data_IF_360337408272
#
_entry.id   IF_360337408272
#
_cell.length_a   1.000
_cell.length_b   1.000
_cell.length_c   1.000
_cell.angle_alpha   90.00
_cell.angle_beta   90.00
_cell.angle_gamma   90.00
#
_symmetry.space_group_name_H-M   'P 1'
#
loop_
_entity.id
_entity.type
_entity.pdbx_description
1 polymer ?
#
# COMPACT_ATOMS: atom_id res chain seq x y z
N UNK A 1 -0.91 14.11 7.29
CA UNK A 1 0.36 14.12 6.24
C UNK A 1 0.85 12.98 5.60
N UNK A 2 0.28 12.21 4.71
CA UNK A 2 0.42 10.70 4.15
C UNK A 2 1.54 11.09 2.68
N UNK A 3 2.67 11.46 2.53
CA UNK A 3 3.45 11.66 1.41
C UNK A 3 3.76 10.10 0.97
N UNK A 4 4.58 10.22 -0.19
CA UNK A 4 4.84 9.00 -1.21
C UNK A 4 5.56 7.87 -0.52
N UNK A 5 5.60 6.95 -0.46
CA UNK A 5 5.88 5.51 -0.02
C UNK A 5 7.11 4.99 -1.05
N UNK A 6 7.07 5.18 -2.27
CA UNK A 6 8.41 5.79 -3.14
C UNK A 6 9.42 6.68 -2.78
N UNK A 7 10.30 5.80 -1.82
CA UNK A 7 11.55 6.34 -1.49
C UNK A 7 12.90 5.95 -2.50
N UNK A 8 13.50 6.96 -1.70
CA UNK A 8 14.67 7.04 -3.17
C UNK A 8 15.77 5.89 -2.10
N UNK A 9 15.60 6.36 -0.95
CA UNK A 9 16.49 5.17 -0.26
C UNK A 9 16.21 3.96 0.15
N UNK A 10 16.73 2.86 0.08
CA UNK A 10 15.99 1.72 0.85
C UNK A 10 16.52 1.77 2.36
N UNK A 11 15.03 1.46 2.83
CA UNK A 11 14.86 1.68 4.44
C UNK A 11 14.34 0.28 4.75
N UNK A 12 14.82 -0.23 5.91
CA UNK A 12 14.62 -1.52 6.48
C UNK A 12 14.37 -2.00 8.05
N UNK A 13 12.81 -2.11 8.62
CA UNK A 13 12.10 -2.17 9.52
C UNK A 13 13.44 -2.58 10.38
N UNK A 14 13.64 -2.50 11.71
CA UNK A 14 14.38 -3.10 12.83
C UNK A 14 13.55 -3.20 13.56
N UNK A 15 12.52 -4.93 13.88
CA UNK A 15 11.65 -5.28 15.04
C UNK A 15 12.36 -4.91 16.53
N UNK A 16 13.31 -5.59 16.63
CA UNK A 16 13.81 -5.15 17.65
C UNK A 16 12.58 -4.04 18.91
N UNK A 17 13.30 -2.49 18.16
CA UNK A 17 12.49 -1.34 19.10
C UNK A 17 11.12 -1.32 18.32
N UNK A 18 10.93 -1.37 17.03
CA UNK A 18 9.39 -1.54 17.13
C UNK A 18 8.66 -2.33 17.38
N UNK A 19 9.28 -3.80 18.15
CA UNK A 19 8.09 -4.35 18.56
C UNK A 19 8.53 -4.96 20.12
N UNK A 20 8.91 -3.75 20.66
CA UNK A 20 8.99 -3.86 22.37
C UNK A 20 7.54 -3.67 22.98
N UNK A 21 7.70 -3.67 24.46
CA UNK A 21 5.87 -4.54 25.21
C UNK A 21 5.60 -3.25 25.18
N UNK A 22 6.10 -1.83 25.09
CA UNK A 22 5.42 -0.98 24.72
C UNK A 22 4.62 -0.69 23.63
N UNK A 23 4.91 -0.71 22.34
CA UNK A 23 4.67 -0.86 21.25
C UNK A 23 3.25 -1.87 21.22
N UNK A 24 3.89 -3.15 21.48
CA UNK A 24 2.91 -4.31 21.73
C UNK A 24 1.45 -3.96 22.14
N UNK A 25 1.69 -3.21 23.43
CA UNK A 25 0.64 -3.15 24.37
C UNK A 25 0.27 -2.00 23.66
N UNK A 26 0.19 -0.74 23.08
CA UNK A 26 -0.36 0.16 23.10
C UNK A 26 -0.92 -0.10 21.57
N UNK A 27 -0.52 -1.26 20.78
CA UNK A 27 -0.87 -1.45 19.26
C UNK A 27 -2.07 -2.60 19.75
N UNK A 28 -2.50 -3.16 20.97
CA UNK A 28 -3.02 -4.50 21.24
C UNK A 28 -2.81 -5.81 20.19
N UNK A 29 -0.92 -5.63 20.06
CA UNK A 29 -0.23 -6.70 19.31
C UNK A 29 -0.12 -7.58 19.82
N UNK A 30 0.47 -8.54 19.43
CA UNK A 30 1.25 -9.75 19.88
C UNK A 30 2.58 -9.59 19.11
N UNK A 31 3.74 -10.31 19.73
CA UNK A 31 4.64 -9.93 18.85
C UNK A 31 5.10 -10.73 17.76
N UNK A 32 3.94 -12.06 17.22
CA UNK A 32 3.94 -12.41 16.10
C UNK A 32 3.62 -12.00 15.19
N UNK A 33 2.99 -10.91 15.47
CA UNK A 33 1.83 -10.10 14.63
C UNK A 33 2.76 -9.20 14.38
N UNK A 34 3.71 -8.50 14.76
CA UNK A 34 4.64 -7.58 14.88
C UNK A 34 5.57 -7.92 14.03
N UNK A 35 6.41 -9.04 14.24
CA UNK A 35 7.22 -9.36 13.18
C UNK A 35 6.57 -9.76 11.66
N UNK A 36 5.92 -10.44 11.96
CA UNK A 36 5.07 -10.78 10.48
C UNK A 36 4.55 -9.10 9.47
N UNK A 37 4.07 -8.42 9.95
CA UNK A 37 4.01 -7.50 9.72
C UNK A 37 5.09 -6.62 8.86
N UNK A 38 5.70 -6.29 9.78
CA UNK A 38 7.31 -5.77 9.34
C UNK A 38 7.61 -6.16 8.21
N UNK A 39 7.71 -7.82 8.18
CA UNK A 39 9.06 -8.49 7.32
C UNK A 39 10.48 -8.37 7.09
N UNK A 40 10.57 -8.98 8.27
CA UNK A 40 12.06 -8.77 8.60
C UNK A 40 12.91 -9.11 6.98
N UNK A 41 14.08 -8.25 6.70
CA UNK A 41 15.04 -8.60 6.04
C UNK A 41 15.74 -8.62 6.05
N UNK A 42 16.42 -8.17 7.43
CA UNK A 42 17.53 -8.39 8.50
C UNK A 42 18.24 -9.66 9.07
N UNK A 43 18.99 -10.10 9.37
CA UNK A 43 19.43 -10.85 10.50
C UNK A 43 19.59 -9.91 11.67
N UNK A 44 18.67 -11.02 12.67
CA UNK A 44 18.52 -9.92 13.60
C UNK A 44 18.90 -11.18 14.84
N UNK A 45 18.98 -10.55 15.91
CA UNK A 45 19.43 -10.94 17.34
C UNK A 45 18.00 -11.74 17.83
N UNK A 46 17.96 -12.58 19.09
CA UNK A 46 16.93 -12.64 19.94
C UNK A 46 16.05 -11.69 20.30
N UNK A 47 16.58 -10.68 20.21
CA UNK A 47 16.20 -9.37 20.87
C UNK A 47 15.30 -8.09 19.85
N UNK A 48 15.90 -8.70 18.34
CA UNK A 48 15.30 -8.23 17.28
C UNK A 48 16.37 -6.80 16.71
N UNK A 49 17.48 -7.12 17.31
CA UNK A 49 18.06 -6.15 16.56
C UNK A 49 19.00 -6.74 15.66
N UNK A 50 19.56 -5.81 14.60
CA UNK A 50 20.37 -6.15 13.40
C UNK A 50 21.86 -6.95 13.74
N UNK A 51 22.45 -7.71 13.44
CA UNK A 51 23.59 -8.35 13.80
C UNK A 51 24.83 -8.33 12.35
N UNK A 52 25.43 -7.87 12.40
CA UNK A 52 27.37 -8.51 11.51
C UNK A 52 26.99 -6.91 10.47
N UNK A 53 25.69 -5.83 10.38
CA UNK A 53 25.70 -4.66 9.72
C UNK A 53 27.09 -4.06 10.06
N UNK A 54 27.77 -3.21 9.39
CA UNK A 54 28.65 -2.10 9.99
C UNK A 54 27.48 -0.56 9.80
N UNK A 55 27.40 -0.15 11.03
CA UNK A 55 26.77 1.52 10.58
C UNK A 55 27.87 2.15 10.12
N UNK A 56 26.82 2.92 8.85
CA UNK A 56 27.48 4.30 8.24
C UNK A 56 26.65 5.50 9.03
N UNK A 57 27.23 6.36 8.19
CA UNK A 57 26.25 7.64 8.46
C UNK A 57 25.26 8.24 7.98
N UNK A 58 24.28 8.61 8.44
CA UNK A 58 23.14 9.05 8.03
C UNK A 58 23.06 10.34 6.98
N UNK A 59 24.18 10.71 6.83
CA UNK A 59 24.21 12.46 6.71
C UNK A 59 23.82 12.25 4.90
N UNK A 60 22.48 12.78 4.58
CA UNK A 60 22.38 12.80 3.49
C UNK A 60 20.86 12.19 2.99
N UNK A 61 20.59 11.02 4.01
CA UNK A 61 19.17 10.42 3.54
C UNK A 61 18.28 11.58 3.97
N UNK A 62 18.21 12.22 4.94
CA UNK A 62 17.00 13.60 5.09
C UNK A 62 16.97 14.08 3.65
N UNK A 63 17.99 14.76 2.93
CA UNK A 63 17.68 15.52 1.96
C UNK A 63 17.18 14.69 0.40
N UNK A 64 17.78 13.64 0.42
CA UNK A 64 17.20 12.59 -0.77
C UNK A 64 15.86 11.78 -0.51
N UNK A 65 15.78 12.31 1.10
CA UNK A 65 13.84 11.14 1.44
C UNK A 65 12.99 12.16 1.91
N UNK A 66 12.91 13.32 1.55
CA UNK A 66 11.89 14.86 2.77
C UNK A 66 10.61 14.16 2.91
N UNK A 67 10.26 13.35 1.55
CA UNK A 67 8.64 12.65 2.12
C UNK A 67 8.37 11.75 3.27
N UNK A 68 10.24 11.07 3.70
CA UNK A 68 10.23 10.13 4.57
C UNK A 68 10.18 11.12 5.84
N UNK A 69 10.76 12.04 5.85
CA UNK A 69 11.13 12.82 7.11
C UNK A 69 9.18 13.34 7.55
N UNK A 70 8.73 13.35 6.74
CA UNK A 70 7.18 14.27 6.88
C UNK A 70 6.57 12.68 7.29
N UNK A 71 6.44 11.91 6.92
CA UNK A 71 5.98 10.53 7.59
C UNK A 71 6.38 10.04 8.68
N UNK A 72 7.47 10.44 9.24
CA UNK A 72 8.20 10.22 10.80
C UNK A 72 7.76 11.57 11.73
N UNK A 73 7.44 12.72 10.96
CA UNK A 73 6.60 13.66 12.06
C UNK A 73 7.44 14.58 12.54
N UNK A 74 8.96 14.01 11.97
CA UNK A 74 10.26 14.74 12.74
C UNK A 74 11.30 15.44 11.81
N UNK A 75 12.74 15.12 12.74
CA UNK A 75 13.96 15.87 11.93
C UNK A 75 14.36 14.39 11.38
N UNK A 76 15.56 14.67 10.38
CA UNK A 76 16.31 13.70 9.92
C UNK A 76 17.32 13.03 10.88
N UNK A 77 16.82 13.08 11.99
CA UNK A 77 17.98 12.56 12.80
C UNK A 77 16.26 11.64 13.61
N UNK A 78 15.53 11.57 13.66
CA UNK A 78 14.46 11.04 14.18
C UNK A 78 13.80 10.49 12.71
N UNK A 79 13.84 10.21 11.81
CA UNK A 79 13.50 9.83 10.34
C UNK A 79 14.46 9.02 9.87
N UNK A 80 15.89 9.36 10.21
CA UNK A 80 17.09 8.05 10.09
C UNK A 80 17.86 8.09 11.49
N UNK A 81 17.32 7.13 12.60
CA UNK A 81 18.27 6.92 13.48
C UNK A 81 19.80 6.21 13.97
N UNK A 82 19.54 5.75 12.68
CA UNK A 82 20.94 4.88 12.35
C UNK A 82 20.74 4.42 10.63
N UNK A 83 21.91 4.08 9.68
CA UNK A 83 21.77 3.68 8.60
C UNK A 83 23.23 2.30 8.72
N UNK A 84 22.93 1.80 7.91
CA UNK A 84 24.04 0.23 7.45
C UNK A 84 24.44 0.48 6.05
N UNK A 85 25.55 -0.68 6.08
CA UNK A 85 26.11 -0.72 4.88
C UNK A 85 25.10 -2.30 4.87
N UNK A 86 24.29 -3.01 3.91
CA UNK A 86 23.63 -3.94 3.73
C UNK A 86 24.22 -4.50 2.53
N UNK A 87 24.21 -5.84 2.37
CA UNK A 87 24.10 -6.23 1.18
C UNK A 87 23.10 -7.36 0.53
N UNK A 88 22.38 -6.60 -0.69
CA UNK A 88 21.87 -7.70 -1.27
C UNK A 88 22.23 -9.12 -1.84
N UNK A 89 21.42 -9.97 -1.25
CA UNK A 89 22.16 -11.06 -2.31
C UNK A 89 21.30 -11.69 -3.24
N UNK A 90 22.12 -11.95 -4.50
CA UNK A 90 21.37 -12.29 -5.73
C UNK A 90 21.61 -14.01 -5.55
N UNK A 91 20.32 -14.42 -6.47
CA UNK A 91 20.62 -15.89 -6.50
C UNK A 91 21.78 -17.00 -7.71
N UNK A 92 22.42 -15.51 -8.22
CA UNK A 92 23.14 -16.36 -9.36
C UNK A 92 24.66 -16.23 -8.28
N UNK A 93 24.44 -15.71 -6.63
CA UNK A 93 25.92 -15.37 -5.63
C UNK A 93 26.61 -14.23 -5.72
N UNK A 94 26.44 -13.19 -6.50
CA UNK A 94 26.45 -12.29 -6.04
C UNK A 94 25.61 -11.45 -5.35
N UNK A 95 26.68 -10.35 -4.80
CA UNK A 95 26.14 -9.41 -3.77
C UNK A 95 26.53 -7.76 -4.05
N UNK A 96 25.34 -7.38 -3.91
CA UNK A 96 25.77 -5.49 -4.21
C UNK A 96 25.35 -5.00 -2.80
N UNK A 97 26.90 -4.50 -2.56
CA UNK A 97 26.28 -3.26 -1.15
C UNK A 97 25.81 -1.96 -1.22
N UNK A 98 25.22 -1.37 -0.03
CA UNK A 98 24.39 -0.13 -0.61
C UNK A 98 24.16 -0.07 0.73
N UNK A 99 23.92 1.39 1.18
CA UNK A 99 23.86 2.43 2.36
C UNK A 99 22.22 2.03 2.45
N UNK A 100 21.82 1.30 3.53
CA UNK A 100 20.29 1.38 3.89
C UNK A 100 19.74 2.12 5.15
N UNK A 101 19.30 3.03 5.10
CA UNK A 101 18.36 3.43 6.27
C UNK A 101 17.59 2.76 7.12
N UNK A 102 17.63 2.67 8.71
CA UNK A 102 17.02 1.58 9.87
C UNK A 102 15.76 2.59 9.86
N UNK A 103 14.73 1.85 9.55
CA UNK A 103 13.44 2.39 10.77
C UNK A 103 13.03 1.45 12.11
N UNK A 104 13.27 2.29 13.07
CA UNK A 104 13.26 1.95 14.43
C UNK A 104 12.55 2.48 15.54
N UNK A 105 12.05 3.41 14.66
CA UNK A 105 10.65 3.90 15.36
C UNK A 105 9.25 4.24 14.71
N UNK A 106 7.86 4.80 15.25
CA UNK A 106 6.89 4.52 14.46
C UNK A 106 6.20 3.72 14.50
N UNK A 107 4.46 3.67 14.90
CA UNK A 107 3.83 2.40 15.07
C UNK A 107 3.62 2.03 14.37
N UNK A 108 2.74 2.86 13.09
CA UNK A 108 2.15 3.00 11.57
C UNK A 108 2.89 2.55 10.36
N UNK A 109 4.19 2.52 10.64
CA UNK A 109 4.90 1.51 9.94
C UNK A 109 4.64 -0.05 9.44
N UNK A 110 4.25 -0.47 8.24
CA UNK A 110 3.60 -1.75 8.37
C UNK A 110 4.58 -2.63 7.79
N UNK A 111 6.23 -2.08 6.65
CA UNK A 111 7.06 -2.84 6.12
C UNK A 111 7.86 -1.93 5.83
N UNK A 112 9.26 -2.99 5.51
CA UNK A 112 10.66 -1.85 4.93
C UNK A 112 10.04 -1.96 3.42
N UNK A 113 10.80 -0.55 3.00
CA UNK A 113 10.74 0.39 1.73
C UNK A 113 12.18 0.16 0.97
N UNK A 114 11.74 -0.34 -0.40
CA UNK A 114 12.24 -0.42 -1.10
C UNK A 114 12.72 0.77 -2.07
N UNK A 115 13.77 1.26 -2.12
CA UNK A 115 13.86 3.03 -2.67
C UNK A 115 14.11 2.78 -4.16
N UNK A 116 12.84 2.73 -4.36
CA UNK A 116 12.55 2.82 -6.21
C UNK A 116 12.63 4.42 -6.69
N UNK A 117 12.16 5.61 -6.27
CA UNK A 117 12.28 6.66 -6.52
C UNK A 117 13.06 7.34 -7.38
N UNK A 118 13.66 8.37 -8.49
CA UNK A 118 14.15 9.59 -9.52
C UNK A 118 16.11 8.98 -9.19
N UNK A 119 16.37 9.19 -7.48
CA UNK A 119 17.70 8.93 -7.29
C UNK A 119 17.35 7.87 -6.42
N UNK A 120 16.68 6.91 -6.49
CA UNK A 120 17.33 5.26 -6.47
C UNK A 120 18.48 4.89 -5.78
N UNK A 121 18.84 4.57 -4.40
CA UNK A 121 20.14 4.23 -4.35
C UNK A 121 20.43 3.01 -4.46
N UNK A 122 19.04 1.82 -4.87
CA UNK A 122 19.51 0.81 -5.03
C UNK A 122 20.05 0.35 -6.35
N UNK A 123 18.78 1.43 -7.28
CA UNK A 123 19.46 1.21 -8.74
C UNK A 123 20.98 1.57 -8.80
N UNK A 124 21.25 2.58 -8.27
CA UNK A 124 21.94 3.26 -8.59
C UNK A 124 23.65 2.17 -7.95
N UNK A 125 23.01 1.33 -7.24
CA UNK A 125 24.21 0.07 -6.81
C UNK A 125 24.04 -0.71 -7.56
N UNK A 126 23.08 -1.37 -8.56
CA UNK A 126 22.87 -2.57 -9.12
C UNK A 126 23.46 -2.03 -10.50
N UNK A 127 23.69 -1.05 -11.01
CA UNK A 127 24.09 -0.29 -12.16
C UNK A 127 25.48 -0.40 -11.62
N UNK A 128 26.38 0.26 -10.25
CA UNK A 128 27.79 0.41 -10.33
C UNK A 128 28.23 -0.80 -9.81
N UNK A 129 27.42 -1.93 -9.65
CA UNK A 129 27.73 -3.67 -9.54
C UNK A 129 27.51 -4.17 -11.04
N UNK A 130 26.84 -3.70 -12.26
CA UNK A 130 27.06 -4.58 -13.36
C UNK A 130 25.94 -5.17 -13.69
N UNK A 131 24.83 -5.45 -12.29
CA UNK A 131 23.95 -6.47 -12.53
C UNK A 131 22.62 -5.90 -13.39
N UNK A 132 22.75 -4.27 -14.08
CA UNK A 132 21.41 -3.70 -14.50
C UNK A 132 21.88 -3.26 -16.15
N UNK A 133 21.54 -2.90 -16.68
CA UNK A 133 21.73 -1.90 -17.63
C UNK A 133 21.60 -0.54 -17.34
N UNK A 134 22.31 0.54 -17.58
CA UNK A 134 23.10 1.76 -17.32
C UNK A 134 21.57 2.84 -17.08
N UNK A 135 19.92 2.23 -17.18
CA UNK A 135 18.87 3.29 -16.75
C UNK A 135 18.17 2.70 -15.10
N UNK A 136 18.02 3.32 -14.45
CA UNK A 136 17.55 3.43 -13.11
C UNK A 136 15.72 3.16 -13.38
N UNK A 137 15.64 2.30 -14.28
CA UNK A 137 14.42 2.25 -15.05
C UNK A 137 13.60 0.48 -13.65
N UNK A 138 12.08 0.74 -13.60
CA UNK A 138 11.89 -0.15 -13.00
C UNK A 138 10.87 -0.82 -13.77
N UNK A 139 9.56 -2.22 -13.47
CA UNK A 139 8.49 -2.58 -13.87
C UNK A 139 7.72 -3.32 -12.63
N UNK A 140 6.23 -2.84 -12.59
CA UNK A 140 5.90 -3.32 -11.64
C UNK A 140 4.89 -4.09 -11.79
N UNK A 141 4.37 -5.20 -11.76
CA UNK A 141 3.25 -6.19 -11.45
C UNK A 141 2.66 -6.44 -9.96
N UNK A 142 1.74 -5.74 -9.73
CA UNK A 142 1.40 -6.22 -8.15
C UNK A 142 0.90 -7.19 -7.65
N UNK A 143 0.48 -8.33 -8.80
CA UNK A 143 -0.13 -9.46 -9.22
C UNK A 143 -1.87 -8.92 -8.49
N UNK A 144 -2.16 -10.62 -7.86
CA UNK A 144 -3.62 -10.31 -7.77
C UNK A 144 -4.13 -9.94 -6.17
N UNK A 145 -5.42 -9.35 -6.33
CA UNK A 145 -5.45 -9.58 -4.74
C UNK A 145 -6.55 -10.36 -4.16
N UNK A 146 -7.03 -11.44 -5.69
CA UNK A 146 -8.23 -11.94 -5.47
C UNK A 146 -8.26 -13.01 -4.37
N UNK A 147 -9.28 -13.27 -3.59
CA UNK A 147 -8.78 -14.38 -2.53
C UNK A 147 -9.10 -15.78 -3.67
N UNK A 148 -9.95 -15.63 -4.12
CA UNK A 148 -10.61 -17.31 -5.32
C UNK A 148 -9.40 -16.90 -6.11
N UNK A 149 -8.56 -16.21 -6.62
CA UNK A 149 -7.75 -16.30 -7.87
C UNK A 149 -6.24 -15.60 -7.48
N UNK A 150 -5.67 -15.90 -6.59
CA UNK A 150 -4.23 -15.09 -6.29
C UNK A 150 -3.54 -15.23 -7.65
N UNK A 151 -2.99 -14.56 -7.65
CA UNK A 151 -1.62 -14.64 -8.77
C UNK A 151 -0.52 -13.60 -8.13
N UNK A 152 0.50 -14.09 -8.51
CA UNK A 152 1.80 -13.59 -7.94
C UNK A 152 2.40 -12.24 -8.23
N UNK A 153 2.68 -11.09 -8.19
CA UNK A 153 3.29 -10.27 -9.06
C UNK A 153 5.08 -10.30 -8.85
N UNK A 154 5.72 -9.09 -9.50
CA UNK A 154 6.83 -9.51 -10.04
C UNK A 154 7.39 -7.44 -10.06
N UNK A 155 8.82 -7.82 -9.39
CA UNK A 155 9.17 -6.36 -9.87
C UNK A 155 10.55 -6.62 -10.63
N UNK A 156 10.49 -5.70 -11.78
CA UNK A 156 11.88 -6.01 -12.69
C UNK A 156 12.75 -4.67 -12.38
N UNK A 157 13.79 -5.04 -12.13
CA UNK A 157 15.31 -3.71 -11.97
C UNK A 157 15.93 -3.68 -12.90
N UNK A 158 16.06 -2.32 -13.69
CA UNK A 158 16.80 -1.99 -15.10
C UNK A 158 16.19 -2.37 -16.27
N UNK A 159 14.28 -2.49 -16.12
CA UNK A 159 13.95 -2.72 -17.23
C UNK A 159 12.62 -3.25 -17.41
N UNK A 160 11.87 -3.52 -18.08
CA UNK A 160 10.60 -4.41 -18.15
C UNK A 160 10.07 -6.01 -18.38
N UNK A 161 9.20 -6.48 -17.61
CA UNK A 161 8.44 -7.76 -18.52
C UNK A 161 7.77 -7.40 -19.44
N UNK A 162 8.20 -7.45 -20.88
CA UNK A 162 7.59 -7.55 -21.82
C UNK A 162 6.57 -8.72 -21.45
N UNK A 163 6.30 -9.70 -21.20
CA UNK A 163 5.35 -10.94 -21.15
C UNK A 163 4.14 -10.53 -20.29
N UNK A 164 4.60 -9.43 -19.59
CA UNK A 164 3.36 -8.80 -18.47
C UNK A 164 2.31 -7.75 -19.05
N UNK A 165 2.92 -7.60 -20.15
CA UNK A 165 2.40 -6.25 -20.71
C UNK A 165 1.29 -6.76 -22.18
N UNK A 166 -0.56 -5.87 -22.01
CA UNK A 166 -0.94 -5.65 -22.77
C UNK A 166 -1.00 -4.82 -23.43
N UNK A 167 -1.57 -4.84 -24.80
CA UNK A 167 -2.13 -3.15 -25.50
C UNK A 167 -0.90 -1.95 -25.69
N UNK A 168 -1.52 -0.23 -25.40
CA UNK A 168 -0.56 0.21 -26.05
C UNK A 168 -0.07 0.82 -24.58
N UNK A 169 0.82 1.43 -24.27
CA UNK A 169 1.02 1.85 -23.16
C UNK A 169 0.72 3.41 -23.05
N UNK A 170 0.16 4.07 -21.85
CA UNK A 170 -0.15 5.84 -21.83
C UNK A 170 0.46 6.18 -21.13
N UNK A 171 1.64 7.38 -20.82
CA UNK A 171 2.55 7.72 -20.58
C UNK A 171 2.58 8.95 -19.70
N UNK A 172 2.59 8.77 -18.20
CA UNK A 172 2.38 10.28 -17.75
C UNK A 172 4.17 10.69 -17.24
N UNK A 173 3.78 11.76 -17.32
CA UNK A 173 5.46 12.58 -16.94
C UNK A 173 5.62 12.32 -14.94
N UNK A 174 6.71 12.02 -14.69
CA UNK A 174 7.07 11.73 -13.26
C UNK A 174 7.24 13.21 -12.95
N UNK A 175 6.51 13.52 -11.69
CA UNK A 175 6.85 14.18 -10.48
C UNK A 175 8.31 14.49 -10.05
N UNK A 176 9.27 15.36 -9.88
CA UNK A 176 10.26 15.21 -8.81
C UNK A 176 9.53 14.80 -7.11
N UNK A 177 10.88 13.95 -6.85
CA UNK A 177 10.71 13.69 -5.39
C UNK A 177 9.74 14.96 -4.87
N UNK A 178 10.29 15.97 -4.72
CA UNK A 178 10.50 16.83 -3.54
C UNK A 178 9.41 17.87 -4.31
N UNK A 179 8.56 17.77 -5.28
CA UNK A 179 7.03 18.16 -5.38
C UNK A 179 6.11 17.28 -4.18
N UNK A 180 5.32 18.61 -4.21
CA UNK A 180 4.26 18.33 -2.78
C UNK A 180 2.85 18.67 -3.56
N UNK A 181 2.06 18.08 -4.41
CA UNK A 181 0.29 18.02 -4.16
C UNK A 181 -0.29 18.54 -3.36
N UNK A 182 -0.73 19.74 -3.40
CA UNK A 182 -1.76 20.44 -2.79
C UNK A 182 -1.07 20.99 -1.35
N UNK A 183 0.24 21.13 -1.61
CA UNK A 183 1.06 21.58 -0.73
C UNK A 183 1.20 20.56 1.01
N UNK A 184 0.55 19.21 0.49
CA UNK A 184 0.56 18.51 1.79
C UNK A 184 0.95 17.10 1.04
N UNK A 185 1.54 16.43 0.26
CA UNK A 185 1.78 15.35 -0.06
C UNK A 185 2.91 15.21 -1.26
N UNK A 186 3.90 14.37 -0.87
CA UNK A 186 5.35 14.28 -2.32
C UNK A 186 4.17 13.21 -2.86
N UNK A 187 4.01 13.23 -4.14
CA UNK A 187 3.71 12.51 -5.02
C UNK A 187 4.34 12.20 -6.45
N UNK A 188 5.18 10.94 -6.60
CA UNK A 188 6.55 11.40 -7.71
C UNK A 188 5.44 10.72 -8.90
N UNK A 189 4.51 9.65 -8.59
CA UNK A 189 3.95 8.71 -9.70
C UNK A 189 2.75 9.28 -9.99
N UNK A 190 2.44 11.10 -9.81
CA UNK A 190 0.79 11.51 -10.07
C UNK A 190 0.29 11.19 -11.41
N UNK A 191 -1.00 10.68 -11.07
CA UNK A 191 -2.00 11.29 -12.80
C UNK A 191 -3.12 11.45 -11.90
N UNK A 192 -3.93 11.96 -13.17
CA UNK A 192 -5.19 12.90 -13.06
C UNK A 192 -6.68 11.89 -13.30
N UNK A 193 -7.09 11.40 -12.26
CA UNK A 193 -8.72 10.55 -12.95
C UNK A 193 -9.68 11.43 -13.36
N UNK A 194 -10.04 11.05 -14.56
CA UNK A 194 -10.83 11.74 -15.59
C UNK A 194 -12.39 11.69 -14.61
N UNK A 195 -12.27 10.05 -14.89
CA UNK A 195 -14.03 9.81 -14.19
C UNK A 195 -13.42 8.36 -13.11
N UNK A 196 -14.89 7.93 -12.43
CA UNK A 196 -14.72 6.94 -11.83
C UNK A 196 -16.24 6.10 -11.44
N UNK A 197 -16.51 5.17 -11.50
CA UNK A 197 -17.85 5.21 -11.56
C UNK A 197 -17.55 3.23 -11.18
N UNK A 198 -18.81 2.76 -10.25
CA UNK A 198 -19.30 1.77 -9.81
C UNK A 198 -20.13 0.94 -10.59
N UNK A 199 -19.60 -0.15 -11.45
CA UNK A 199 -20.74 -0.86 -12.01
C UNK A 199 -21.03 -2.10 -11.93
N UNK A 200 -22.64 -2.16 -11.95
CA UNK A 200 -22.62 -3.81 -11.46
C UNK A 200 -22.44 -5.01 -12.26
N UNK A 201 -21.99 -5.75 -12.54
CA UNK A 201 -21.73 -6.86 -13.29
C UNK A 201 -22.29 -7.25 -14.69
N UNK A 202 -23.85 -6.77 -14.82
CA UNK A 202 -24.39 -6.48 -16.07
C UNK A 202 -24.62 -5.29 -16.27
N UNK A 203 -23.79 -4.50 -16.15
CA UNK A 203 -24.18 -2.92 -16.59
C UNK A 203 -22.71 -2.65 -17.53
N UNK A 204 -22.48 -0.97 -17.81
CA UNK A 204 -21.46 -0.70 -17.98
C UNK A 204 -21.45 0.82 -17.77
N UNK A 205 -20.78 1.20 -17.41
CA UNK A 205 -19.86 3.06 -17.10
C UNK A 205 -20.90 3.96 -17.81
N UNK A 206 -21.69 4.76 -17.19
CA UNK A 206 -23.07 5.86 -17.93
C UNK A 206 -24.00 5.32 -18.13
N UNK A 207 -24.68 3.73 -17.11
CA UNK A 207 -26.23 3.39 -17.67
C UNK A 207 -26.70 3.46 -16.52
N UNK A 208 -28.04 3.48 -16.39
CA UNK A 208 -28.81 3.90 -15.26
C UNK A 208 -28.67 3.14 -13.95
N UNK A 209 -28.11 1.97 -14.00
CA UNK A 209 -27.61 1.33 -12.41
C UNK A 209 -26.47 1.34 -12.27
N UNK A 210 -25.36 2.29 -12.98
CA UNK A 210 -24.04 2.67 -12.49
C UNK A 210 -23.91 3.78 -11.79
N UNK A 211 -23.28 3.83 -10.81
CA UNK A 211 -22.87 4.79 -9.73
C UNK A 211 -21.81 5.76 -10.31
N UNK A 212 -22.38 6.75 -10.45
CA UNK A 212 -20.59 8.00 -10.53
C UNK A 212 -20.19 8.46 -9.15
N UNK A 213 -18.89 8.30 -9.01
CA UNK A 213 -17.83 8.33 -7.61
C UNK A 213 -17.28 9.50 -8.33
N UNK A 214 -16.68 9.92 -9.59
CA UNK A 214 -15.86 11.52 -9.63
C UNK A 214 -16.10 11.28 -11.41
N UNK A 215 -16.31 12.72 -11.49
CA UNK A 215 -17.54 13.38 -12.74
C UNK A 215 -15.95 13.90 -13.33
N UNK A 216 -16.73 13.64 -14.63
CA UNK A 216 -15.99 14.24 -15.96
C UNK A 216 -15.26 15.34 -15.73
N UNK A 217 -16.39 16.42 -15.29
CA UNK A 217 -16.57 18.51 -15.28
C UNK A 217 -15.24 18.21 -14.14
N UNK A 218 -15.26 17.59 -13.12
CA UNK A 218 -13.64 17.36 -11.60
C UNK A 218 -13.08 16.69 -11.53
N UNK A 219 -12.27 16.55 -12.07
CA UNK A 219 -11.36 15.73 -12.50
C UNK A 219 -10.81 15.87 -11.16
N UNK A 220 -10.14 14.39 -10.78
CA UNK A 220 -9.87 14.18 -8.95
C UNK A 220 -8.04 13.29 -9.00
N UNK A 221 -7.20 14.48 -9.08
CA UNK A 221 -5.76 13.99 -8.44
C UNK A 221 -5.48 12.95 -8.01
N UNK A 222 -4.71 11.71 -8.17
CA UNK A 222 -4.06 10.80 -7.65
C UNK A 222 -2.92 10.64 -7.91
N UNK A 223 -2.28 9.95 -6.57
CA UNK A 223 -1.21 8.76 -6.64
C UNK A 223 -1.05 7.29 -6.74
N UNK A 224 -0.31 6.80 -7.50
CA UNK A 224 -0.24 5.70 -7.52
C UNK A 224 1.00 5.40 -6.55
N UNK A 225 0.44 4.26 -5.59
CA UNK A 225 1.15 4.00 -4.54
C UNK A 225 1.46 2.37 -4.56
N UNK A 226 2.88 2.31 -4.74
CA UNK A 226 2.80 0.83 -4.98
C UNK A 226 3.14 -0.05 -3.50
N UNK A 227 3.21 0.82 -2.39
CA UNK A 227 3.00 0.31 -1.09
C UNK A 227 1.84 0.14 -0.64
N UNK A 228 0.36 1.31 -0.64
CA UNK A 228 -0.79 0.77 -0.15
C UNK A 228 -1.36 -0.71 -0.86
N UNK A 229 -1.93 -1.25 0.05
CA UNK A 229 -2.85 -2.49 -0.52
C UNK A 229 -4.04 -1.67 -0.80
N UNK A 230 -4.77 -0.63 -0.40
CA UNK A 230 -5.92 -0.33 -1.14
C UNK A 230 -6.04 1.26 -1.82
N UNK A 231 -7.30 0.83 -2.29
CA UNK A 231 -7.56 2.62 -3.13
C UNK A 231 -7.70 3.44 -1.65
N UNK A 232 -7.42 4.69 -1.91
CA UNK A 232 -7.80 5.72 -0.83
C UNK A 232 -8.90 6.37 -1.02
N UNK A 233 -9.61 6.91 -1.18
CA UNK A 233 -10.94 7.85 -1.46
C UNK A 233 -10.79 9.05 -0.75
N UNK A 234 -10.84 10.53 -1.08
CA UNK A 234 -11.42 11.95 -1.10
C UNK A 234 -12.86 11.24 -0.22
N UNK A 235 -12.94 12.22 1.18
CA UNK A 235 -14.11 12.07 1.71
C UNK A 235 -15.29 11.86 1.37
N UNK A 236 -15.24 12.81 0.29
CA UNK A 236 -17.02 12.94 -0.44
C UNK A 236 -17.18 11.72 -1.37
N UNK A 237 -15.77 11.20 -1.59
CA UNK A 237 -15.95 9.91 -2.59
C UNK A 237 -16.26 9.04 -2.44
N UNK A 238 -15.47 8.67 -1.36
CA UNK A 238 -15.70 7.32 -0.12
C UNK A 238 -16.89 7.64 0.29
N UNK A 239 -17.96 8.86 1.13
CA UNK A 239 -19.24 8.35 1.49
C UNK A 239 -20.42 7.75 0.40
N UNK A 240 -19.97 8.43 -0.87
CA UNK A 240 -20.47 8.24 -1.99
C UNK A 240 -20.71 6.81 -2.30
N UNK A 241 -19.33 6.33 -2.10
CA UNK A 241 -19.00 4.64 -2.46
C UNK A 241 -19.83 3.91 -0.98
N UNK A 242 -19.51 4.48 -0.15
CA UNK A 242 -20.25 3.50 0.99
C UNK A 242 -21.91 3.89 1.12
N UNK A 243 -22.62 4.53 0.35
CA UNK A 243 -24.01 5.10 -0.10
C UNK A 243 -24.56 3.93 -0.89
N UNK A 244 -23.64 3.94 -1.78
CA UNK A 244 -23.62 3.35 -3.04
C UNK A 244 -23.82 1.41 -3.21
N UNK A 245 -22.83 1.27 -2.10
CA UNK A 245 -23.01 -0.45 -1.47
C UNK A 245 -23.93 -0.29 -0.61
N UNK A 246 -24.11 0.18 0.08
CA UNK A 246 -25.51 0.05 1.33
C UNK A 246 -26.91 0.21 -0.09
N UNK A 247 -27.14 0.90 -1.05
CA UNK A 247 -27.66 0.76 -2.02
C UNK A 247 -27.85 -0.68 -2.95
N UNK A 248 -26.98 -1.19 -3.37
CA UNK A 248 -26.92 -2.36 -3.85
C UNK A 248 -26.94 -3.78 -3.67
N UNK A 249 -26.68 -3.41 -1.83
CA UNK A 249 -26.60 -4.96 -0.99
C UNK A 249 -27.90 -5.19 -0.15
N UNK A 250 -28.62 -3.32 -0.46
CA UNK A 250 -30.15 -3.39 0.53
C UNK A 250 -29.53 -3.34 2.08
N UNK A 251 -28.52 -2.77 2.87
CA UNK A 251 -27.93 -2.89 3.69
C UNK A 251 -28.27 -1.40 4.19
N UNK A 252 -28.24 -0.95 5.91
CA UNK A 252 -28.76 0.45 6.36
C UNK A 252 -27.74 0.80 7.37
N UNK A 253 -26.74 -0.01 7.28
CA UNK A 253 -25.59 0.42 8.72
C UNK A 253 -23.90 0.69 8.08
N UNK A 254 -23.67 1.00 6.56
CA UNK A 254 -22.33 1.03 6.58
C UNK A 254 -21.26 0.13 6.68
N UNK A 255 -20.08 0.20 6.19
CA UNK A 255 -19.13 -0.32 6.95
C UNK A 255 -18.92 -0.91 8.63
N UNK A 256 -18.50 -2.02 9.02
CA UNK A 256 -17.72 -1.94 10.12
C UNK A 256 -16.23 -1.48 10.31
N UNK A 257 -16.16 -0.65 11.13
CA UNK A 257 -15.47 0.14 11.99
C UNK A 257 -14.51 -0.64 12.67
N UNK A 258 -12.89 -0.71 12.27
CA UNK A 258 -12.06 -1.46 12.92
C UNK A 258 -10.71 -0.52 13.12
N UNK A 259 -10.81 -1.19 14.20
CA UNK A 259 -9.63 -0.26 15.55
C UNK A 259 -8.65 -1.28 16.07
N UNK A 260 -7.42 -1.86 16.23
CA UNK A 260 -6.87 -2.83 16.62
C UNK A 260 -7.36 -2.23 18.42
N UNK A 261 -6.93 -1.32 19.00
CA UNK A 261 -6.87 -1.27 19.97
C UNK A 261 -8.18 -0.12 21.18
N UNK A 262 -9.33 -0.49 20.30
CA UNK A 262 -10.48 0.54 20.94
C UNK A 262 -11.59 -0.55 20.63
N UNK A 263 -12.00 -1.38 21.62
CA UNK A 263 -13.51 -2.10 21.55
C UNK A 263 -13.86 -2.45 22.32
N UNK A 264 -14.79 -1.58 23.48
CA UNK A 264 -15.32 -2.17 24.94
C UNK A 264 -16.34 -2.56 24.49
N UNK A 265 -16.91 -2.44 23.21
CA UNK A 265 -18.06 -3.19 22.83
C UNK A 265 -17.70 -4.45 21.58
N UNK A 266 -16.76 -4.78 21.54
CA UNK A 266 -16.58 -6.57 21.11
C UNK A 266 -16.49 -7.52 22.44
N UNK A 267 -16.87 -7.28 23.92
CA UNK A 267 -17.16 -7.93 24.43
C UNK A 267 -18.69 -7.79 24.69
N UNK A 268 -19.62 -7.62 23.77
CA UNK A 268 -20.66 -7.90 23.70
C UNK A 268 -21.23 -7.97 22.26
N UNK A 269 -20.37 -8.35 21.30
CA UNK A 269 -20.55 -8.41 19.86
C UNK A 269 -20.09 -9.76 19.40
N UNK A 270 -20.70 -10.53 19.62
CA UNK A 270 -19.05 -12.21 19.19
C UNK A 270 -19.21 -12.20 17.62
N UNK A 271 -19.58 -11.49 16.42
CA UNK A 271 -19.30 -11.30 15.65
C UNK A 271 -18.15 -10.22 15.38
N UNK A 272 -17.88 -9.04 16.01
CA UNK A 272 -16.31 -7.94 16.50
C UNK A 272 -15.77 -8.95 17.14
N UNK A 273 -15.90 -9.60 18.07
CA UNK A 273 -15.03 -10.49 18.60
C UNK A 273 -13.83 -11.44 17.29
N UNK A 274 -14.69 -12.09 16.49
CA UNK A 274 -13.93 -12.86 15.73
C UNK A 274 -13.06 -11.79 14.40
N UNK A 275 -13.79 -10.86 14.34
CA UNK A 275 -12.66 -9.92 13.37
C UNK A 275 -11.54 -9.62 14.26
N UNK A 276 -11.52 -9.19 15.46
CA UNK A 276 -10.22 -8.90 16.07
C UNK A 276 -9.72 -9.94 16.54
N UNK A 277 -9.86 -11.19 16.40
CA UNK A 277 -8.94 -12.37 16.50
C UNK A 277 -7.46 -11.90 15.43
N UNK A 278 -8.25 -11.17 14.76
CA UNK A 278 -6.54 -10.75 13.56
C UNK A 278 -6.21 -9.60 13.88
N UNK A 279 -5.09 -9.27 13.40
CA UNK A 279 -4.75 -7.23 13.28
C UNK A 279 -4.76 -7.57 11.86
N UNK A 280 -4.96 -6.52 11.64
CA UNK A 280 -5.24 -6.28 10.29
C UNK A 280 -4.71 -4.42 9.93
N UNK A 281 -3.74 -4.52 9.08
CA UNK A 281 -2.69 -3.88 9.05
C UNK A 281 -3.54 -2.46 8.45
N UNK A 282 -3.98 -2.64 7.09
CA UNK A 282 -4.75 -2.00 6.67
C UNK A 282 -6.05 -2.16 5.93
N UNK A 283 -7.61 -2.17 7.06
CA UNK A 283 -8.57 -2.25 6.61
C UNK A 283 -9.04 -1.69 5.60
N UNK A 284 -9.80 -2.17 4.60
CA UNK A 284 -10.69 -2.09 3.95
C UNK A 284 -11.98 -1.41 4.41
N UNK A 285 -12.81 -1.36 4.05
CA UNK A 285 -14.53 -0.98 4.27
C UNK A 285 -15.01 -2.74 4.39
N UNK A 286 -14.93 -3.17 5.36
CA UNK A 286 -15.42 -4.16 6.09
C UNK A 286 -17.05 -3.90 6.68
N UNK A 287 -17.52 -5.62 6.08
CA UNK A 287 -19.14 -5.95 5.90
C UNK A 287 -19.18 -7.55 6.52
N UNK A 288 -20.39 -7.60 7.13
CA UNK A 288 -20.69 -9.13 7.46
C UNK A 288 -21.12 -9.47 5.92
N UNK A 289 -20.38 -11.14 6.07
CA UNK A 289 -20.53 -11.56 4.81
C UNK A 289 -22.01 -11.86 4.11
N UNK A 290 -22.55 -11.85 5.13
CA UNK A 290 -24.22 -12.40 4.96
C UNK A 290 -24.83 -10.96 4.26
N UNK A 291 -24.30 -9.72 4.81
CA UNK A 291 -25.17 -8.45 4.16
C UNK A 291 -24.64 -8.05 2.84
N UNK A 292 -23.65 -9.06 2.45
CA UNK A 292 -22.65 -8.24 0.68
C UNK A 292 -22.51 -9.76 0.10
N UNK A 293 -23.72 -10.81 0.56
CA UNK A 293 -23.92 -12.01 -0.75
C UNK A 293 -24.55 -11.47 -1.94
N UNK A 294 -25.16 -10.19 -2.08
CA UNK A 294 -25.45 -9.64 -3.47
C UNK A 294 -24.43 -8.93 -4.24
N UNK A 295 -23.39 -8.65 -3.51
CA UNK A 295 -22.48 -7.17 -3.91
C UNK A 295 -21.49 -8.02 -5.09
N UNK A 296 -21.90 -7.26 -6.24
CA UNK A 296 -21.18 -8.09 -7.82
C UNK A 296 -21.25 -6.78 -8.47
N UNK A 297 -20.38 -6.17 -8.47
CA UNK A 297 -19.39 -4.90 -9.18
C UNK A 297 -18.37 -4.91 -9.28
N UNK A 298 -17.75 -3.51 -10.11
CA UNK A 298 -16.48 -3.64 -10.31
C UNK A 298 -16.53 -1.71 -10.55
N UNK A 299 -15.12 -1.75 -10.16
CA UNK A 299 -14.65 -0.31 -9.87
C UNK A 299 -13.80 0.20 -10.99
N UNK A 300 -14.38 0.95 -12.25
CA UNK A 300 -13.94 1.59 -12.96
C UNK A 300 -13.24 2.85 -13.20
N UNK A 301 -11.99 3.25 -13.28
CA UNK A 301 -11.14 4.08 -13.27
C UNK A 301 -10.62 4.35 -14.68
N UNK A 302 -11.28 5.64 -15.16
CA UNK A 302 -10.85 6.42 -16.27
C UNK A 302 -9.76 7.21 -16.05
N UNK A 303 -8.43 7.51 -16.28
CA UNK A 303 -7.31 8.42 -16.20
C UNK A 303 -7.72 9.42 -17.37
N UNK A 304 -7.00 10.92 -17.24
CA UNK A 304 -6.80 11.44 -18.10
C UNK A 304 -5.59 10.89 -19.17
N UNK A 305 -6.35 11.02 -20.50
CA UNK A 305 -5.33 10.38 -21.60
C UNK A 305 -5.99 8.99 -22.21
N UNK A 306 -7.18 8.84 -21.11
CA UNK A 306 -7.97 8.15 -22.12
C UNK A 306 -8.09 6.61 -21.59
N UNK A 307 -7.16 6.17 -20.71
CA UNK A 307 -6.62 5.02 -19.98
C UNK A 307 -7.69 4.73 -19.37
N UNK A 308 -8.54 3.51 -19.29
CA UNK A 308 -9.60 3.13 -18.63
C UNK A 308 -9.17 1.85 -18.04
N UNK A 309 -9.69 1.78 -16.80
CA UNK A 309 -9.24 0.42 -15.97
C UNK A 309 -10.16 0.01 -15.28
N UNK A 310 -10.23 -1.63 -15.26
CA UNK A 310 -11.61 -2.13 -14.73
C UNK A 310 -11.13 -2.95 -13.72
N UNK A 311 -11.32 -2.53 -12.34
CA UNK A 311 -10.91 -3.59 -11.34
C UNK A 311 -12.48 -4.36 -11.13
N UNK A 312 -12.01 -5.48 -10.94
CA UNK A 312 -13.32 -6.22 -11.09
C UNK A 312 -13.85 -7.03 -9.95
N UNK A 313 -14.86 -7.52 -9.80
CA UNK A 313 -15.74 -7.52 -7.96
C UNK A 313 -14.76 -8.63 -7.68
N UNK A 314 -14.00 -9.77 -8.04
CA UNK A 314 -13.37 -10.65 -7.62
C UNK A 314 -11.96 -10.11 -7.29
N UNK A 315 -11.76 -8.67 -7.66
CA UNK A 315 -10.20 -8.13 -6.96
C UNK A 315 -10.88 -7.07 -5.93
N UNK A 316 -11.66 -6.56 -6.03
CA UNK A 316 -12.79 -5.37 -5.40
C UNK A 316 -13.49 -6.25 -4.20
N UNK A 317 -13.91 -6.80 -3.71
CA UNK A 317 -14.27 -7.76 -2.85
C UNK A 317 -14.09 -9.29 -2.68
N UNK A 318 -13.18 -9.18 -1.48
CA UNK A 318 -12.60 -10.64 -0.91
C UNK A 318 -13.28 -10.17 0.87
N UNK A 319 -12.97 -11.97 1.48
CA UNK A 319 -13.09 -12.19 2.85
C UNK A 319 -12.19 -11.44 3.43
N UNK A 320 -12.10 -11.14 4.55
CA UNK A 320 -11.17 -10.05 5.15
C UNK A 320 -9.88 -11.22 5.82
N UNK A 321 -8.72 -10.86 5.33
CA UNK A 321 -7.28 -11.27 5.23
C UNK A 321 -6.70 -10.05 6.93
N UNK A 322 -6.07 -11.20 7.87
CA UNK A 322 -5.30 -10.80 8.76
C UNK A 322 -4.42 -11.53 8.99
N UNK A 323 -3.64 -11.14 10.43
CA UNK A 323 -2.29 -11.75 10.97
C UNK A 323 -3.39 -12.21 12.40
N UNK A 324 -3.19 -13.51 12.32
CA UNK A 324 -3.22 -14.40 13.29
C UNK A 324 -2.35 -14.19 14.91
N UNK A 325 -2.87 -14.57 15.87
CA UNK A 325 -1.75 -14.03 16.95
C UNK A 325 -0.25 -14.92 16.95
N UNK A 326 -0.02 -15.85 16.34
CA UNK A 326 1.24 -16.15 16.08
C UNK A 326 2.06 -15.58 14.49
N UNK A 327 1.42 -14.35 14.30
CA UNK A 327 1.65 -13.95 12.65
C UNK A 327 1.78 -14.56 11.72
N UNK A 328 0.86 -15.67 11.60
CA UNK A 328 0.53 -16.22 10.42
C UNK A 328 -0.54 -15.50 9.64
N UNK A 329 -0.63 -15.83 8.61
CA UNK A 329 -1.52 -15.03 7.55
C UNK A 329 -3.10 -16.03 8.31
N UNK A 330 -4.13 -15.48 8.33
CA UNK A 330 -5.29 -15.85 8.81
C UNK A 330 -6.30 -15.20 7.59
N UNK A 331 -6.92 -15.52 7.56
CA UNK A 331 -8.71 -15.45 6.80
C UNK A 331 -10.05 -15.16 7.73
N UNK A 332 -10.70 -14.29 7.69
CA UNK A 332 -12.25 -14.53 8.41
C UNK A 332 -13.00 -14.65 7.68
N UNK A 333 -14.16 -15.47 7.59
CA UNK A 333 -14.90 -16.03 6.53
C UNK A 333 -16.88 -15.02 7.11
N UNK A 334 -16.24 -14.17 7.95
CA UNK A 334 -17.50 -13.92 8.39
C UNK A 334 -18.03 -12.67 8.00
N UNK A 335 -16.72 -12.45 7.42
CA UNK A 335 -16.62 -10.80 6.85
C UNK A 335 -16.20 -10.76 5.39
N UNK A 336 -16.85 -10.02 5.20
CA UNK A 336 -16.09 -9.14 3.65
C UNK A 336 -15.21 -7.72 3.56
N UNK A 337 -14.26 -7.84 2.94
CA UNK A 337 -13.85 -5.96 2.94
C UNK A 337 -13.73 -5.96 1.39
N UNK A 338 -14.23 -4.61 1.08
CA UNK A 338 -14.25 -3.66 -0.08
C UNK A 338 -12.68 -3.14 0.23
N UNK A 339 -12.06 -3.51 -1.19
CA UNK A 339 -10.51 -2.77 -1.04
C UNK A 339 -10.35 -1.28 -1.70
N UNK A 340 -10.85 -0.61 -0.58
CA UNK A 340 -10.75 0.80 -0.56
C UNK A 340 -10.52 1.16 0.74
N UNK A 341 -9.58 1.53 1.11
CA UNK A 341 -9.10 2.19 2.91
C UNK A 341 -10.50 2.68 3.52
N UNK A 342 -10.70 2.41 4.77
CA UNK A 342 -12.09 2.56 5.51
C UNK A 342 -11.84 4.24 5.61
N UNK A 343 -10.79 4.62 5.77
CA UNK A 343 -10.55 6.17 6.28
C UNK A 343 -10.24 6.75 5.00
N UNK A 344 -10.89 8.41 4.94
CA UNK A 344 -10.14 9.49 4.00
C UNK A 344 -9.02 9.23 3.40
N UNK A 345 -8.97 9.74 2.15
CA UNK A 345 -7.42 10.15 1.76
C UNK A 345 -6.79 11.47 1.94
N UNK A 346 -5.55 10.82 2.58
CA UNK A 346 -4.73 12.66 3.12
C UNK A 346 -4.90 13.69 1.90
N UNK A 347 -4.76 14.72 2.19
CA UNK A 347 -5.17 16.38 1.26
C UNK A 347 -5.76 15.90 0.29
N UNK A 348 -7.24 15.46 0.90
CA UNK A 348 -8.04 15.26 -0.83
C UNK A 348 -7.35 14.80 -1.85
N UNK A 349 -6.26 14.01 -1.81
CA UNK A 349 -5.96 13.51 -3.14
C UNK A 349 -6.12 12.24 -3.23
N UNK A 350 -6.53 11.14 -3.95
CA UNK A 350 -7.04 10.11 -4.11
C UNK A 350 -5.40 8.99 -4.08
N UNK A 351 -5.23 7.89 -3.60
CA UNK A 351 -4.85 6.96 -3.72
C UNK A 351 -5.08 5.44 -4.27
N UNK A 352 -4.28 5.37 -5.87
CA UNK A 352 -4.67 4.09 -6.10
C UNK A 352 -3.15 3.14 -5.97
N UNK A 353 -3.77 2.17 -5.10
CA UNK A 353 -2.83 1.34 -4.62
C UNK A 353 -3.07 0.19 -4.99
N UNK A 354 -2.69 -1.14 -4.48
CA UNK A 354 -2.09 -2.74 -5.22
C UNK A 354 -3.72 -3.30 -5.89
N UNK A 355 -5.04 -2.47 -5.29
CA UNK A 355 -6.44 -2.86 -5.89
C UNK A 355 -6.22 -2.23 -7.17
N UNK A 356 -6.05 -0.93 -7.37
CA UNK A 356 -5.72 -0.72 -8.58
C UNK A 356 -4.82 -1.26 -9.89
N UNK A 357 -3.49 -1.60 -8.70
CA UNK A 357 -2.11 -2.09 -9.59
C UNK A 357 -2.00 -3.32 -10.11
N UNK A 358 -3.18 -4.21 -9.42
CA UNK A 358 -3.32 -4.86 -9.93
C UNK A 358 -3.98 -5.68 -11.21
N UNK A 359 -4.41 -4.57 -11.86
CA UNK A 359 -4.82 -4.17 -13.17
C UNK A 359 -4.04 -3.66 -14.12
N UNK A 360 -2.87 -3.39 -13.89
CA UNK A 360 -1.76 -2.02 -14.81
C UNK A 360 -0.52 -2.75 -14.43
N UNK A 361 -0.24 -3.35 -15.50
CA UNK A 361 1.81 -2.96 -15.61
C UNK A 361 2.23 -1.42 -15.30
N UNK A 362 2.89 -1.48 -14.00
CA UNK A 362 3.59 0.16 -14.30
C UNK A 362 5.13 -0.01 -14.81
N UNK A 363 5.12 1.14 -15.59
CA UNK A 363 7.12 0.83 -15.94
C UNK A 363 7.05 2.78 -15.70
N UNK A 364 7.86 2.70 -15.21
CA UNK A 364 8.73 3.51 -14.50
C UNK A 364 10.38 4.05 -15.54
#
# INVERSE_FOLDING_TARGET
VTPSTVTNATLLTVPGPLCNDTALSTQNMTRGQCYSRRGSALAVDGAGNPVGLPTVSTAGLGSSNPGWIVIMGGTEAVAFPAAVNASLALHDGRSVAMVDGLIESGINHTASHLGLADSSTLSAALIAAGVTGPTRSWGFDAGSLSYARPRSGALTLGGRDVGAVAGSPVTYSMSAYNKVVNNQRVCPLQVTISSMWLVPSNSTAGANDSFQLVDSALPLEACLEVYDIYTRLPVTVLNNLKNYVDTMTGRTGGPVSYKPVQHPEAEKDPLLRQLLSLYINEPGLIYPANSTARFDASLVVTLEGGQTVNIPSNELFNPVRGLAADGSRAVELGFNELAVYQSEAPANAAVLGRSFLSQVYLFV
#
